data_IF_233055316317
#
_entry.id   IF_233055316317
#
_cell.length_a   1.000
_cell.length_b   1.000
_cell.length_c   1.000
_cell.angle_alpha   90.00
_cell.angle_beta   90.00
_cell.angle_gamma   90.00
#
_symmetry.space_group_name_H-M   'P 1'
#
loop_
_entity.id
_entity.type
_entity.pdbx_description
1 polymer ?
#
# COMPACT_ATOMS: atom_id res chain seq x y z
N UNK A 1 0.85 -1.51 10.91
CA UNK A 1 1.31 -2.64 11.16
C UNK A 1 0.28 -4.03 11.24
N UNK A 2 1.75 -4.97 10.67
CA UNK A 2 1.01 -5.80 9.63
C UNK A 2 0.60 -7.32 11.11
N UNK A 3 -0.61 -8.49 10.62
CA UNK A 3 -0.43 -9.29 11.33
C UNK A 3 -0.06 -10.52 10.97
N UNK A 4 0.54 -11.61 11.59
CA UNK A 4 1.09 -13.09 11.64
C UNK A 4 0.45 -13.93 12.34
N UNK A 5 0.56 -15.17 11.57
CA UNK A 5 0.47 -16.58 12.46
C UNK A 5 1.78 -16.98 12.73
N UNK A 6 2.83 -16.52 12.52
CA UNK A 6 4.28 -17.03 12.79
C UNK A 6 4.45 -16.65 14.93
N UNK A 7 4.99 -17.44 15.48
CA UNK A 7 5.02 -17.76 16.74
C UNK A 7 5.78 -16.02 17.14
N UNK A 8 5.78 -15.69 18.22
CA UNK A 8 6.32 -14.58 19.17
C UNK A 8 7.63 -15.53 19.24
N UNK A 9 8.90 -14.37 19.13
CA UNK A 9 10.26 -15.14 19.27
C UNK A 9 10.19 -14.52 20.61
N UNK A 10 11.44 -14.46 21.52
CA UNK A 10 12.41 -14.23 22.92
C UNK A 10 12.48 -13.11 22.08
N UNK A 11 12.32 -11.95 22.96
CA UNK A 11 12.73 -10.00 22.86
C UNK A 11 11.69 -9.76 21.99
N UNK A 12 10.33 -10.30 20.56
CA UNK A 12 9.69 -9.59 20.46
C UNK A 12 8.51 -9.10 20.96
N UNK A 13 8.08 -7.91 21.11
CA UNK A 13 6.34 -7.66 21.63
C UNK A 13 5.36 -7.57 20.64
N UNK A 14 4.29 -8.05 21.14
CA UNK A 14 2.95 -8.11 20.23
C UNK A 14 2.33 -6.47 20.28
N UNK A 15 1.83 -6.16 18.68
CA UNK A 15 1.78 -4.66 18.51
C UNK A 15 3.09 -3.84 18.16
N UNK A 16 4.20 -3.76 18.17
CA UNK A 16 5.42 -3.35 17.80
C UNK A 16 5.94 -3.82 16.58
N UNK A 17 6.33 -4.93 16.18
CA UNK A 17 6.35 -4.96 14.63
C UNK A 17 4.99 -5.86 13.90
N UNK A 18 4.63 -6.55 14.75
CA UNK A 18 3.51 -7.31 14.49
C UNK A 18 2.28 -7.47 15.17
N UNK A 19 1.11 -7.70 15.06
CA UNK A 19 0.20 -8.32 15.47
C UNK A 19 0.58 -9.85 15.52
N UNK A 20 0.69 -10.62 16.81
CA UNK A 20 0.67 -12.25 16.65
C UNK A 20 -0.76 -12.97 16.97
N UNK A 21 -1.39 -13.78 16.00
CA UNK A 21 -3.04 -14.09 16.01
C UNK A 21 -2.24 -15.46 15.76
N UNK A 22 -3.42 -16.14 15.75
CA UNK A 22 -3.33 -17.93 15.96
C UNK A 22 -4.07 -17.89 14.26
N UNK A 23 -3.61 -19.36 13.99
CA UNK A 23 -4.29 -19.71 12.67
C UNK A 23 -5.56 -19.68 12.48
N UNK A 24 -6.15 -19.93 13.26
CA UNK A 24 -7.73 -20.01 13.65
C UNK A 24 -8.21 -18.56 13.38
N UNK A 25 -7.65 -18.08 14.43
CA UNK A 25 -8.56 -16.42 14.37
C UNK A 25 -7.76 -15.66 12.65
N UNK A 26 -6.79 -15.75 12.09
CA UNK A 26 -6.18 -15.23 11.34
C UNK A 26 -7.42 -15.28 9.83
N UNK A 27 -7.76 -17.05 10.04
CA UNK A 27 -8.94 -17.83 8.93
C UNK A 27 -10.07 -17.60 9.37
N UNK A 28 -10.19 -17.41 10.30
CA UNK A 28 -12.24 -16.75 10.86
C UNK A 28 -12.04 -14.98 10.15
N UNK A 29 -11.44 -14.61 10.51
CA UNK A 29 -11.10 -12.96 10.22
C UNK A 29 -10.97 -12.87 8.64
N UNK A 30 -10.08 -13.51 7.74
CA UNK A 30 -10.02 -13.26 6.51
C UNK A 30 -11.35 -14.12 5.74
N UNK A 31 -12.13 -14.97 6.35
CA UNK A 31 -13.51 -15.67 5.37
C UNK A 31 -14.57 -14.52 6.24
N UNK A 32 -14.03 -13.70 6.84
CA UNK A 32 -15.25 -12.55 7.58
C UNK A 32 -14.83 -11.24 6.45
N UNK A 33 -13.90 -11.52 5.74
CA UNK A 33 -13.49 -9.97 4.79
C UNK A 33 -12.70 -9.20 5.36
N UNK A 34 -11.82 -8.91 6.69
CA UNK A 34 -11.70 -8.20 7.58
C UNK A 34 -9.92 -7.85 6.95
N UNK A 35 -9.27 -8.30 6.15
CA UNK A 35 -8.14 -8.62 6.01
C UNK A 35 -8.17 -7.78 4.55
N UNK A 36 -7.24 -6.54 4.46
CA UNK A 36 -6.58 -5.73 2.64
C UNK A 36 -6.60 -6.94 2.15
N UNK A 37 -4.95 -7.67 2.47
CA UNK A 37 -3.92 -8.61 1.80
C UNK A 37 -3.80 -9.49 2.91
N UNK A 38 -3.58 -10.63 2.55
CA UNK A 38 -2.91 -11.49 2.90
C UNK A 38 -2.24 -12.74 2.59
N UNK A 39 -1.30 -13.23 2.93
CA UNK A 39 -0.21 -14.18 1.92
C UNK A 39 0.55 -14.74 2.65
N UNK A 40 1.42 -15.85 2.20
CA UNK A 40 1.89 -17.07 2.87
C UNK A 40 3.37 -16.63 2.83
N UNK A 41 4.07 -16.79 3.78
CA UNK A 41 5.99 -17.30 3.46
C UNK A 41 6.31 -17.63 4.99
N UNK A 42 6.94 -18.36 4.66
CA UNK A 42 8.16 -19.85 5.96
C UNK A 42 6.71 -19.79 6.54
N UNK A 43 6.29 -20.47 5.66
CA UNK A 43 4.77 -21.38 6.58
C UNK A 43 4.03 -20.85 7.45
N UNK A 44 4.26 -19.60 7.54
CA UNK A 44 3.53 -18.62 8.28
C UNK A 44 2.37 -17.29 7.61
N UNK A 45 1.62 -16.97 8.03
CA UNK A 45 0.66 -16.22 6.98
C UNK A 45 1.14 -15.07 7.46
N UNK A 46 0.55 -14.08 6.76
CA UNK A 46 0.70 -12.37 7.14
C UNK A 46 0.08 -11.83 6.11
N UNK A 47 -0.41 -10.59 7.05
CA UNK A 47 -1.63 -9.68 6.37
C UNK A 47 -1.78 -8.74 7.13
N UNK A 48 -2.67 -8.06 6.66
CA UNK A 48 -3.03 -6.35 6.31
C UNK A 48 -4.72 -6.44 7.00
N UNK A 49 -4.60 -6.01 8.48
CA UNK A 49 -6.29 -5.79 8.72
C UNK A 49 -7.08 -4.80 8.61
N UNK A 50 -8.13 -4.40 7.72
CA UNK A 50 -8.56 -3.12 8.09
C UNK A 50 -8.66 -2.36 9.07
N UNK A 51 -8.99 -3.40 10.06
CA UNK A 51 -8.95 -2.69 11.36
C UNK A 51 -7.85 -2.30 12.00
N UNK A 52 -6.85 -2.12 11.88
CA UNK A 52 -5.35 -1.33 11.97
C UNK A 52 -5.74 -0.34 11.30
N UNK A 53 -6.16 -0.15 9.98
CA UNK A 53 -6.14 1.31 9.09
C UNK A 53 -6.93 2.18 10.02
N UNK A 54 -8.24 1.54 10.58
CA UNK A 54 -9.24 2.13 11.24
C UNK A 54 -8.68 2.77 12.06
N UNK A 55 -7.82 2.39 13.46
CA UNK A 55 -7.51 2.80 14.47
C UNK A 55 -6.56 3.66 14.17
N UNK A 56 -4.94 3.56 12.94
CA UNK A 56 -4.68 4.99 12.48
C UNK A 56 -5.31 6.04 12.58
N UNK A 57 -6.35 5.91 12.06
CA UNK A 57 -7.21 6.98 11.42
C UNK A 57 -8.05 7.16 12.94
N UNK A 58 -8.26 6.41 13.65
CA UNK A 58 -8.65 7.29 14.72
C UNK A 58 -8.18 7.82 15.88
N UNK A 59 -6.66 7.63 16.03
CA UNK A 59 -5.89 8.40 16.40
C UNK A 59 -5.40 9.89 15.81
N UNK A 60 -6.30 9.81 14.66
CA UNK A 60 -5.59 11.44 14.02
C UNK A 60 -4.53 11.16 13.26
N UNK A 61 -3.94 10.16 13.00
CA UNK A 61 -2.56 9.43 11.84
C UNK A 61 -3.38 9.47 10.55
N UNK A 62 -2.40 9.59 9.39
CA UNK A 62 -2.20 8.80 8.19
C UNK A 62 -1.26 7.59 7.91
N UNK A 63 -2.42 6.21 7.67
CA UNK A 63 -1.77 5.23 7.40
C UNK A 63 -0.97 4.99 5.75
N UNK A 64 0.26 4.72 5.92
CA UNK A 64 1.10 4.89 4.41
C UNK A 64 0.84 3.33 4.43
N UNK A 65 -0.03 2.80 3.38
CA UNK A 65 0.07 1.62 2.81
C UNK A 65 0.98 1.36 1.36
N UNK A 66 1.90 0.54 1.70
CA UNK A 66 2.33 -0.50 0.75
C UNK A 66 1.60 -1.41 -0.14
N UNK A 67 1.19 -1.92 -1.07
CA UNK A 67 0.29 -2.68 -1.56
C UNK A 67 0.22 -2.98 -2.70
N UNK A 68 -0.31 -3.96 -3.18
CA UNK A 68 -0.89 -4.32 -4.62
C UNK A 68 -2.46 -3.37 -5.46
N UNK A 69 -2.39 -3.14 -6.51
CA UNK A 69 -3.41 -2.30 -7.16
C UNK A 69 -4.93 -3.22 -6.51
N UNK A 70 -4.99 -4.32 -6.60
CA UNK A 70 -5.89 -5.66 -6.29
C UNK A 70 -6.50 -5.03 -4.78
N UNK A 71 -5.82 -4.22 -3.80
CA UNK A 71 -6.11 -4.13 -2.54
C UNK A 71 -6.92 -3.03 -2.85
N UNK A 72 -6.95 -2.00 -4.02
CA UNK A 72 -7.55 -1.14 -4.42
C UNK A 72 -9.24 -1.17 -4.24
N UNK A 73 -9.48 -1.74 -4.69
CA UNK A 73 -10.80 -2.08 -4.73
C UNK A 73 -11.68 -2.10 -3.33
N UNK A 74 -10.97 -2.33 -2.21
CA UNK A 74 -11.17 -2.41 -0.43
C UNK A 74 -11.06 -0.90 -0.38
N UNK A 75 -9.90 -0.48 -0.52
CA UNK A 75 -9.66 0.97 -0.33
C UNK A 75 -10.47 1.83 -0.61
N UNK A 76 -10.86 1.96 -1.66
CA UNK A 76 -11.73 2.94 -2.67
C UNK A 76 -12.69 3.29 -2.09
N UNK A 77 -13.28 3.54 -0.79
CA UNK A 77 -14.37 3.66 -0.91
C UNK A 77 -14.61 4.75 0.30
N UNK A 78 -15.64 5.64 0.60
CA UNK A 78 -15.75 6.72 1.51
C UNK A 78 -15.31 6.82 2.94
N UNK A 79 -15.08 4.94 3.56
CA UNK A 79 -14.60 5.30 4.95
C UNK A 79 -12.96 5.07 4.69
N UNK A 80 -12.23 4.72 3.64
CA UNK A 80 -10.62 4.88 3.81
C UNK A 80 -9.95 6.11 2.48
N UNK A 81 -11.13 6.84 2.02
CA UNK A 81 -10.82 7.40 0.99
C UNK A 81 -9.31 7.90 0.53
N UNK A 82 -8.52 6.61 0.45
CA UNK A 82 -7.15 6.64 -0.26
C UNK A 82 -6.71 7.87 -0.65
N UNK A 83 -5.34 8.54 -1.01
CA UNK A 83 -4.49 8.89 -1.84
C UNK A 83 -3.89 8.19 -2.22
N UNK A 84 -4.19 7.94 -4.42
CA UNK A 84 -2.97 6.85 -4.37
C UNK A 84 -2.12 7.22 -5.03
N UNK A 85 -0.53 7.44 -4.87
CA UNK A 85 0.50 7.75 -5.66
C UNK A 85 1.14 6.12 -6.26
N UNK A 86 1.18 6.96 -7.79
CA UNK A 86 1.90 6.07 -7.89
C UNK A 86 3.50 6.25 -8.34
N UNK A 87 4.56 5.30 -8.35
CA UNK A 87 5.59 5.40 -8.46
C UNK A 87 5.95 5.03 -9.65
N UNK A 88 5.94 5.77 -11.01
CA UNK A 88 6.49 5.26 -12.19
C UNK A 88 7.90 4.76 -11.93
N UNK A 89 8.49 3.48 -12.54
CA UNK A 89 9.93 3.40 -13.17
C UNK A 89 10.76 4.40 -14.52
N UNK A 90 11.48 5.50 -14.03
CA UNK A 90 11.83 5.82 -15.55
C UNK A 90 11.78 5.39 -16.79
N UNK A 91 11.62 5.90 -17.94
CA UNK A 91 11.59 5.07 -19.31
C UNK A 91 13.63 4.71 -19.40
N UNK A 92 13.46 3.44 -19.78
CA UNK A 92 14.42 3.03 -19.96
C UNK A 92 15.29 3.57 -21.04
N UNK A 93 16.55 3.65 -20.58
CA UNK A 93 17.17 4.92 -21.23
C UNK A 93 18.90 4.40 -21.52
N UNK A 94 19.07 3.50 -20.00
CA UNK A 94 20.65 3.07 -19.53
C UNK A 94 21.21 2.17 -20.22
N UNK A 95 22.39 2.20 -21.09
CA UNK A 95 23.30 1.21 -21.79
C UNK A 95 23.77 0.28 -20.78
N UNK A 96 23.79 0.57 -19.44
CA UNK A 96 24.69 -0.24 -18.09
C UNK A 96 23.63 -1.46 -17.49
N UNK A 97 22.43 -1.52 -17.60
CA UNK A 97 21.50 -2.90 -17.73
C UNK A 97 22.22 -3.90 -18.24
N UNK A 98 23.61 -4.87 -16.97
CA UNK A 98 23.99 -5.80 -17.14
C UNK A 98 22.64 -7.03 -17.06
N UNK A 99 22.52 -7.05 -16.54
CA UNK A 99 21.38 -8.08 -15.77
C UNK A 99 20.02 -7.73 -16.38
N UNK A 100 19.42 -7.09 -17.23
CA UNK A 100 18.22 -6.30 -17.76
C UNK A 100 17.09 -6.06 -16.98
N UNK A 101 17.61 -6.09 -15.63
CA UNK A 101 16.77 -5.96 -14.29
C UNK A 101 15.73 -4.52 -14.11
N UNK A 102 16.43 -3.82 -15.16
CA UNK A 102 16.30 -2.12 -15.07
C UNK A 102 14.73 -2.28 -16.13
N UNK A 103 15.46 -3.17 -17.42
CA UNK A 103 14.12 -3.29 -18.55
C UNK A 103 13.01 -3.59 -18.18
N UNK A 104 13.07 -5.00 -17.21
CA UNK A 104 11.97 -5.96 -16.68
C UNK A 104 11.49 -4.75 -15.99
N UNK A 105 11.67 -4.17 -14.61
CA UNK A 105 11.17 -2.59 -13.60
C UNK A 105 10.74 -2.10 -14.94
N UNK A 106 11.16 -1.46 -15.10
CA UNK A 106 10.51 -0.58 -16.88
C UNK A 106 9.21 -1.01 -17.61
N UNK A 107 9.49 -2.18 -18.26
CA UNK A 107 8.36 -2.95 -18.50
C UNK A 107 7.47 -3.53 -17.66
N UNK A 108 7.58 -3.74 -16.57
CA UNK A 108 6.20 -3.81 -14.77
C UNK A 108 5.70 -2.73 -14.91
N UNK A 109 6.44 -1.25 -14.60
CA UNK A 109 5.75 -0.36 -14.19
C UNK A 109 5.02 0.32 -15.29
N UNK A 110 5.29 0.11 -17.16
CA UNK A 110 4.26 0.34 -17.71
C UNK A 110 3.09 -0.69 -17.57
N UNK A 111 2.90 -1.99 -17.55
CA UNK A 111 1.94 -3.07 -17.92
C UNK A 111 1.14 -2.30 -16.73
N UNK A 112 1.32 -1.72 -15.30
CA UNK A 112 1.06 -1.61 -14.31
C UNK A 112 0.10 -0.17 -14.65
N UNK A 113 0.68 0.95 -15.00
CA UNK A 113 0.42 2.07 -14.67
C UNK A 113 -1.02 1.70 -16.67
N UNK A 114 -0.69 0.92 -17.42
CA UNK A 114 -2.22 0.67 -18.30
C UNK A 114 -3.21 -0.08 -18.12
N UNK A 115 -2.51 -0.93 -16.63
CA UNK A 115 -3.82 -1.47 -16.40
C UNK A 115 -5.02 -0.84 -14.93
N UNK A 116 -3.82 0.03 -14.33
CA UNK A 116 -4.99 0.73 -13.22
C UNK A 116 -4.57 2.75 -13.33
N UNK A 117 -3.98 2.99 -14.16
CA UNK A 117 -3.78 4.22 -14.08
C UNK A 117 -5.21 5.16 -13.91
N UNK A 118 -6.35 5.01 -14.06
CA UNK A 118 -7.70 5.26 -13.63
C UNK A 118 -8.28 5.46 -12.13
N UNK A 119 -6.92 4.47 -11.82
CA UNK A 119 -7.30 4.40 -9.90
C UNK A 119 -6.33 5.28 -9.05
N UNK A 120 -4.98 5.68 -10.02
CA UNK A 120 -4.33 6.50 -9.31
C UNK A 120 -4.28 8.14 -9.56
N UNK A 121 -4.56 8.70 -8.47
CA UNK A 121 -5.27 10.15 -8.14
C UNK A 121 -3.21 10.59 -8.48
N UNK A 122 -2.07 10.49 -8.46
CA UNK A 122 -1.02 10.89 -8.65
C UNK A 122 -0.34 10.30 -9.14
N UNK A 123 0.55 10.47 -10.27
CA UNK A 123 2.06 9.70 -11.08
C UNK A 123 3.17 10.35 -10.61
N UNK A 124 4.07 10.37 -10.10
CA UNK A 124 5.36 10.68 -10.25
C UNK A 124 6.71 9.66 -10.80
N UNK A 125 7.34 9.84 -11.29
CA UNK A 125 8.29 9.19 -12.33
C UNK A 125 9.20 9.26 -11.22
N UNK A 126 10.15 8.05 -11.08
CA UNK A 126 11.39 8.07 -10.09
C UNK A 126 12.50 8.38 -11.24
N UNK A 127 12.96 9.53 -11.39
CA UNK A 127 14.51 9.30 -12.00
C UNK A 127 15.61 10.00 -10.93
N UNK A 128 14.81 10.83 -9.88
CA UNK A 128 15.84 10.75 -8.84
C UNK A 128 15.53 10.57 -7.61
N UNK A 129 15.87 10.04 -6.40
CA UNK A 129 15.06 9.61 -5.51
C UNK A 129 15.18 11.08 -4.01
N UNK A 130 15.59 12.06 -4.56
CA UNK A 130 15.65 13.21 -3.48
C UNK A 130 14.37 13.46 -4.19
N UNK A 131 14.40 14.13 -5.16
CA UNK A 131 13.17 14.79 -6.50
C UNK A 131 11.65 13.75 -6.02
N UNK A 132 11.74 12.93 -6.10
CA UNK A 132 10.75 11.42 -5.62
C UNK A 132 10.07 12.20 -4.22
N UNK A 133 11.05 11.94 -3.45
CA UNK A 133 10.77 12.31 -2.32
C UNK A 133 10.04 13.64 -1.87
N UNK A 134 10.92 14.51 -2.33
CA UNK A 134 10.38 16.19 -2.26
C UNK A 134 9.26 15.92 -3.50
N UNK A 135 8.74 15.68 -4.12
CA UNK A 135 7.31 15.91 -4.62
C UNK A 135 6.44 14.95 -3.98
N UNK A 136 6.88 13.66 -3.06
CA UNK A 136 5.60 13.22 -2.05
C UNK A 136 5.37 14.29 -1.06
N UNK A 137 6.56 15.05 -0.88
CA UNK A 137 6.00 16.16 0.58
C UNK A 137 4.92 16.81 0.12
N UNK A 138 5.75 17.55 -1.23
CA UNK A 138 4.18 18.42 -1.78
C UNK A 138 3.10 18.16 -1.70
N UNK A 139 2.88 16.95 -2.72
CA UNK A 139 1.79 16.24 -2.66
C UNK A 139 1.28 16.00 -1.58
N UNK A 140 1.81 15.61 -0.04
CA UNK A 140 1.27 15.19 1.12
C UNK A 140 0.99 16.82 1.62
N UNK A 141 1.51 17.99 1.66
CA UNK A 141 1.13 18.86 1.99
C UNK A 141 -0.27 19.72 1.10
N UNK A 142 0.08 19.57 0.07
CA UNK A 142 -1.63 20.06 -0.83
C UNK A 142 -2.39 19.34 0.14
N UNK A 143 -2.82 17.57 -0.03
CA UNK A 143 -3.89 16.70 0.47
C UNK A 143 -4.58 17.31 1.87
N UNK A 144 -3.18 17.72 2.92
CA UNK A 144 -4.41 18.24 3.74
C UNK A 144 -4.43 19.61 3.68
N UNK A 145 -4.31 20.69 3.16
CA UNK A 145 -4.51 21.84 2.76
C UNK A 145 -6.06 22.21 1.36
N UNK A 146 -6.33 21.71 0.53
CA UNK A 146 -6.89 21.71 -0.10
C UNK A 146 -7.96 20.27 -0.48
N UNK A 147 -9.28 20.68 -0.65
CA UNK A 147 -10.78 19.92 -0.63
C UNK A 147 -10.32 18.84 -1.76
N UNK A 148 -10.09 17.64 -1.44
CA UNK A 148 -10.32 16.65 -2.25
C UNK A 148 -10.98 16.05 -3.41
N UNK A 149 -11.10 15.71 -4.32
CA UNK A 149 -12.00 14.77 -5.03
C UNK A 149 -12.61 13.97 -4.75
N UNK A 150 -13.47 13.52 -4.34
CA UNK A 150 -13.96 12.08 -4.43
C UNK A 150 -14.86 11.47 -5.21
N UNK A 151 -15.16 10.45 -5.78
CA UNK A 151 -16.25 9.84 -6.60
C UNK A 151 -17.54 9.96 -5.94
N UNK A 152 -18.73 10.56 -6.42
CA UNK A 152 -19.89 10.92 -6.21
C UNK A 152 -20.39 9.71 -5.18
N UNK A 153 -20.21 8.29 -5.52
CA UNK A 153 -20.84 7.00 -5.17
C UNK A 153 -20.15 7.11 -3.05
N UNK A 154 -19.32 8.01 -2.69
CA UNK A 154 -18.83 8.26 -1.71
C UNK A 154 -19.47 9.23 -0.61
N UNK A 155 -20.45 10.05 -1.28
CA UNK A 155 -21.07 10.81 -0.66
C UNK A 155 -22.49 10.90 -0.10
N UNK A 156 -23.20 9.96 -0.61
CA UNK A 156 -24.91 9.36 -0.10
C UNK A 156 -24.79 7.94 0.40
#
# INVERSE_FOLDING_TARGET
MAHTTRPLKPGEENGVAYYFVTYDEMMTDINAHEYLEYGTHDDAMYGTKLDTIRKIHHEGKIAILDVEPQALKILRTAEFAPLVVFIAAPPHRSLTDFDGSLEKLANESELLQRAYEHLFDITIVNEDIEETIDELERVMERVHTTPQWVPVAWVY
#
